data_IF_757086093584
#
_entry.id   IF_757086093584
#
_cell.length_a   1.000
_cell.length_b   1.000
_cell.length_c   1.000
_cell.angle_alpha   90.00
_cell.angle_beta   90.00
_cell.angle_gamma   90.00
#
_symmetry.space_group_name_H-M   'P 1'
#
loop_
_entity.id
_entity.type
_entity.pdbx_description
1 polymer ?
#
# COMPACT_ATOMS: atom_id res chain seq x y z
N UNK A 1 24.95 5.25 -1.52
CA UNK A 1 23.79 4.33 -0.95
C UNK A 1 23.24 5.14 0.38
N UNK A 2 22.36 5.36 0.94
CA UNK A 2 22.21 5.97 2.31
C UNK A 2 22.80 4.93 3.24
N UNK A 3 22.64 5.78 4.82
CA UNK A 3 22.99 4.25 5.53
C UNK A 3 21.63 4.12 6.27
N UNK A 4 21.87 3.09 6.95
CA UNK A 4 20.43 2.60 7.42
C UNK A 4 19.73 3.43 8.67
N UNK A 5 21.15 4.32 9.64
CA UNK A 5 20.74 5.23 10.33
C UNK A 5 20.43 6.88 10.05
N UNK A 6 20.55 6.95 8.06
CA UNK A 6 20.40 7.90 7.80
C UNK A 6 18.92 7.91 7.42
N UNK A 7 18.71 6.56 7.15
CA UNK A 7 17.10 6.06 6.38
C UNK A 7 16.56 6.17 6.99
N UNK A 8 16.76 5.60 8.72
CA UNK A 8 15.75 5.70 9.58
C UNK A 8 15.45 7.36 10.32
N UNK A 9 16.30 8.11 10.16
CA UNK A 9 16.05 9.55 10.31
C UNK A 9 15.27 10.27 9.59
N UNK A 10 15.48 10.14 8.44
CA UNK A 10 14.20 10.42 6.94
C UNK A 10 13.53 10.40 7.37
N UNK A 11 12.81 9.20 7.28
CA UNK A 11 11.82 8.42 7.85
C UNK A 11 10.88 8.75 8.76
N UNK A 12 11.74 9.03 9.66
CA UNK A 12 10.63 9.71 11.11
C UNK A 12 10.29 11.00 10.98
N UNK A 13 10.92 11.60 9.66
CA UNK A 13 10.41 13.22 9.20
C UNK A 13 9.40 12.80 8.24
N UNK A 14 8.94 11.93 7.88
CA UNK A 14 7.67 11.96 6.44
C UNK A 14 6.24 11.56 7.30
N UNK A 15 5.60 12.20 6.95
CA UNK A 15 4.30 12.04 6.90
C UNK A 15 3.04 11.57 6.05
N UNK A 16 2.07 10.50 5.93
CA UNK A 16 1.27 10.33 5.19
C UNK A 16 0.34 11.19 4.06
N UNK A 17 0.77 11.10 2.78
CA UNK A 17 -0.22 12.15 2.39
C UNK A 17 0.85 13.58 2.09
N UNK A 18 1.94 13.89 2.43
CA UNK A 18 3.02 14.78 2.68
C UNK A 18 3.37 15.35 1.48
N UNK A 19 3.05 16.67 1.25
CA UNK A 19 3.19 16.90 -0.81
C UNK A 19 4.74 16.97 -0.79
N UNK A 20 5.44 16.30 -1.70
CA UNK A 20 6.69 17.33 -2.59
C UNK A 20 6.50 17.33 -3.66
N UNK A 21 7.01 18.80 -4.38
CA UNK A 21 7.60 18.86 -5.69
C UNK A 21 8.65 17.86 -6.29
N UNK A 22 8.53 17.45 -7.11
CA UNK A 22 9.63 16.23 -7.59
C UNK A 22 9.73 16.55 -9.35
N UNK A 23 10.69 15.92 -9.56
CA UNK A 23 11.15 15.45 -10.86
C UNK A 23 11.11 14.30 -11.48
N UNK A 24 10.68 13.96 -12.19
CA UNK A 24 10.71 12.63 -12.90
C UNK A 24 11.49 12.40 -13.32
N UNK A 25 12.82 11.40 -12.96
CA UNK A 25 14.31 11.65 -13.48
C UNK A 25 14.30 10.10 -14.24
N UNK A 26 13.66 9.15 -14.31
CA UNK A 26 13.24 7.73 -15.11
C UNK A 26 12.00 7.31 -15.27
N UNK A 27 11.77 7.03 -16.36
CA UNK A 27 10.09 6.40 -16.71
C UNK A 27 10.99 4.69 -17.44
N UNK A 28 11.22 3.64 -16.58
CA UNK A 28 11.87 2.17 -17.28
C UNK A 28 10.70 1.56 -18.24
N UNK A 29 10.69 2.03 -19.57
CA UNK A 29 9.44 1.18 -20.30
C UNK A 29 7.83 1.18 -19.84
N UNK A 30 7.47 2.68 -20.30
CA UNK A 30 6.06 3.21 -19.96
C UNK A 30 5.42 1.42 -19.99
N UNK A 31 4.57 1.52 -18.85
CA UNK A 31 3.70 0.29 -18.45
C UNK A 31 4.26 -0.64 -17.90
N UNK A 32 5.53 -0.58 -17.68
CA UNK A 32 5.66 -2.11 -16.80
C UNK A 32 5.73 -2.21 -15.61
N UNK A 33 6.29 -1.32 -14.55
CA UNK A 33 6.80 -1.04 -13.08
C UNK A 33 6.67 0.37 -12.24
N UNK A 34 6.55 1.37 -12.66
CA UNK A 34 6.21 3.03 -12.26
C UNK A 34 7.65 3.80 -12.69
N UNK A 35 7.65 4.68 -12.46
CA UNK A 35 8.27 6.20 -12.21
C UNK A 35 9.25 6.25 -11.56
N UNK A 36 10.51 6.40 -11.67
CA UNK A 36 10.99 6.89 -9.89
C UNK A 36 11.43 8.79 -10.58
N UNK A 37 11.48 9.16 -9.15
CA UNK A 37 11.15 10.71 -9.37
C UNK A 37 12.37 11.15 -7.74
N UNK A 38 13.01 12.38 -8.25
CA UNK A 38 13.96 12.85 -7.46
C UNK A 38 13.12 14.03 -6.61
N UNK A 39 12.92 13.87 -5.27
CA UNK A 39 12.09 15.07 -4.28
C UNK A 39 12.86 15.71 -3.30
N UNK A 40 14.25 16.25 -3.88
CA UNK A 40 15.58 16.94 -2.94
C UNK A 40 15.81 16.24 -1.45
N UNK A 41 15.62 14.84 -1.53
CA UNK A 41 16.09 13.87 0.19
C UNK A 41 16.92 13.27 -0.86
N UNK A 42 17.93 12.58 0.34
CA UNK A 42 18.95 11.95 -0.34
C UNK A 42 18.57 10.36 -0.77
N UNK A 43 17.40 10.23 -0.54
CA UNK A 43 16.35 8.58 -1.14
C UNK A 43 15.72 9.10 -2.28
N UNK A 44 15.70 8.72 -3.28
CA UNK A 44 14.81 8.85 -4.22
C UNK A 44 13.41 8.09 -4.25
N UNK A 45 12.52 9.24 -4.90
CA UNK A 45 10.35 8.41 -4.75
C UNK A 45 10.51 7.66 -5.86
N UNK A 46 9.64 6.69 -5.88
CA UNK A 46 9.00 5.77 -6.77
C UNK A 46 7.61 5.94 -7.02
N UNK A 47 7.20 6.41 -7.79
CA UNK A 47 5.62 6.05 -8.22
C UNK A 47 5.15 4.28 -8.79
N UNK A 48 4.31 3.51 -7.94
CA UNK A 48 4.34 2.20 -8.60
C UNK A 48 3.23 2.65 -9.95
N UNK A 49 3.48 1.06 -10.86
CA UNK A 49 2.38 1.30 -12.31
C UNK A 49 1.29 1.00 -11.72
N UNK A 50 1.07 0.86 -10.60
CA UNK A 50 -0.60 0.50 -9.96
C UNK A 50 -1.36 1.85 -9.24
N UNK A 51 -0.67 2.83 -9.03
CA UNK A 51 -1.01 4.42 -8.95
C UNK A 51 -1.21 5.09 -10.49
N UNK A 52 -0.42 4.67 -11.58
CA UNK A 52 -0.20 5.10 -13.02
C UNK A 52 -1.87 4.91 -14.16
N UNK A 53 -2.08 6.02 -14.67
CA UNK A 53 -2.99 4.96 -15.64
C UNK A 53 -2.53 4.32 -16.41
N UNK A 54 -3.60 3.27 -17.14
CA UNK A 54 -3.17 1.89 -18.06
C UNK A 54 -2.28 2.29 -19.09
N UNK A 55 -2.17 3.20 -19.75
CA UNK A 55 -1.59 3.90 -21.17
C UNK A 55 -0.43 4.26 -20.74
N UNK A 56 1.23 3.95 -20.40
CA UNK A 56 2.36 4.44 -20.68
C UNK A 56 2.11 5.88 -21.38
N UNK A 57 1.79 6.27 -21.80
CA UNK A 57 1.90 7.49 -22.77
C UNK A 57 1.43 8.39 -21.79
N UNK A 58 0.36 8.45 -21.00
CA UNK A 58 -0.56 8.97 -19.98
C UNK A 58 0.61 9.42 -19.16
N UNK A 59 1.56 8.54 -18.66
CA UNK A 59 2.23 8.46 -17.77
C UNK A 59 3.22 9.81 -17.43
N UNK A 60 3.86 11.09 -16.46
CA UNK A 60 4.61 12.09 -16.44
C UNK A 60 6.02 11.41 -17.22
N UNK A 61 6.15 12.61 -18.14
CA UNK A 61 7.47 12.28 -18.80
C UNK A 61 8.61 12.56 -18.02
N UNK A 62 10.25 11.81 -18.27
CA UNK A 62 10.64 12.66 -17.89
C UNK A 62 11.16 13.99 -17.83
N UNK A 63 11.93 14.35 -16.98
CA UNK A 63 12.00 15.39 -16.92
C UNK A 63 10.56 16.56 -16.32
N UNK A 64 9.66 15.82 -16.56
CA UNK A 64 7.67 16.43 -16.05
C UNK A 64 8.12 16.34 -13.97
N UNK A 65 8.11 18.06 -13.78
CA UNK A 65 8.15 18.61 -12.63
C UNK A 65 6.40 18.55 -12.39
N UNK A 66 6.39 17.98 -10.76
CA UNK A 66 5.01 17.69 -10.52
C UNK A 66 4.93 17.74 -8.58
N UNK A 67 3.85 17.43 -8.35
CA UNK A 67 3.22 17.29 -6.94
C UNK A 67 3.57 15.77 -6.58
N UNK A 68 3.66 15.45 -5.56
CA UNK A 68 3.34 13.87 -5.67
C UNK A 68 3.82 13.51 -3.63
N UNK A 69 3.19 12.97 -3.31
CA UNK A 69 2.43 12.42 -1.89
C UNK A 69 3.27 11.55 -1.47
N UNK A 70 3.39 11.44 -0.21
CA UNK A 70 4.30 10.54 0.31
C UNK A 70 3.11 9.21 0.79
N UNK A 71 2.93 8.20 -0.18
CA UNK A 71 2.26 6.81 -0.03
C UNK A 71 2.70 6.35 0.69
N UNK A 72 3.83 5.76 1.34
CA UNK A 72 4.35 4.71 1.89
C UNK A 72 5.58 4.88 1.92
N UNK A 73 6.92 4.26 3.38
CA UNK A 73 7.70 4.05 3.36
C UNK A 73 8.05 2.87 4.28
N UNK A 74 9.19 1.57 4.03
CA UNK A 74 9.38 1.00 5.15
C UNK A 74 11.03 0.22 5.62
N UNK A 75 11.30 -0.45 6.05
CA UNK A 75 12.97 -0.58 5.87
C UNK A 75 13.92 -0.41 4.60
N UNK A 76 12.84 -0.64 3.80
CA UNK A 76 14.04 -1.14 2.07
C UNK A 76 14.08 -0.12 1.38
N UNK A 77 14.55 0.98 2.33
CA UNK A 77 15.09 2.41 1.60
C UNK A 77 14.65 3.39 0.34
N UNK A 78 13.28 2.98 0.20
CA UNK A 78 12.53 3.52 -0.83
C UNK A 78 11.40 4.14 0.03
N UNK A 79 11.25 5.48 -1.11
CA UNK A 79 10.35 6.30 -0.51
C UNK A 79 9.02 6.24 -1.50
N UNK A 80 7.51 5.15 -1.58
CA UNK A 80 6.49 5.33 -2.05
C UNK A 80 5.79 6.71 -2.64
N UNK A 81 5.48 6.81 -3.27
CA UNK A 81 4.88 8.24 -4.21
C UNK A 81 3.69 7.23 -4.67
N UNK A 82 2.73 8.51 -4.58
CA UNK A 82 1.46 8.91 -5.41
C UNK A 82 1.78 9.93 -5.80
N UNK A 83 1.41 10.37 -7.42
CA UNK A 83 0.78 11.71 -7.93
C UNK A 83 -0.05 12.33 -7.16
N UNK A 84 0.32 13.65 -6.98
CA UNK A 84 -1.16 14.42 -6.05
C UNK A 84 -2.25 14.96 -7.75
N UNK A 85 -1.71 15.44 -8.68
CA UNK A 85 -2.46 15.90 -9.87
C UNK A 85 -3.56 14.35 -10.06
N UNK A 86 -4.58 14.43 -10.15
CA UNK A 86 -5.37 13.30 -10.70
C UNK A 86 -5.44 12.94 -12.36
N UNK A 87 -4.71 13.88 -13.22
CA UNK A 87 -4.41 13.14 -14.15
C UNK A 87 -3.54 12.28 -14.57
N UNK A 88 -2.55 11.93 -13.68
CA UNK A 88 -1.63 11.18 -13.72
C UNK A 88 -1.76 9.55 -12.54
N UNK A 89 -3.14 9.27 -12.10
CA UNK A 89 -3.95 8.70 -11.20
C UNK A 89 -4.46 7.90 -12.74
N UNK A 90 -4.34 6.71 -12.19
CA UNK A 90 -5.23 5.28 -13.14
C UNK A 90 -6.77 5.76 -12.77
N UNK A 91 -7.36 5.87 -13.51
CA UNK A 91 -8.97 6.25 -13.93
C UNK A 91 -9.73 5.69 -12.64
N UNK A 92 -9.61 4.80 -11.75
CA UNK A 92 -10.59 4.06 -11.07
C UNK A 92 -9.58 3.94 -9.63
N UNK A 93 -8.61 5.07 -9.57
CA UNK A 93 -8.37 4.94 -8.04
C UNK A 93 -8.48 5.36 -6.75
N UNK A 94 -10.07 6.08 -6.91
CA UNK A 94 -10.88 6.02 -5.81
C UNK A 94 -11.57 4.33 -5.14
N UNK A 95 -11.65 3.42 -6.18
CA UNK A 95 -12.34 2.10 -5.68
C UNK A 95 -11.11 1.65 -5.41
N UNK A 96 -9.50 1.83 -6.20
CA UNK A 96 -8.91 0.88 -5.45
C UNK A 96 -7.86 1.32 -4.50
N UNK A 97 -8.32 2.43 -3.85
CA UNK A 97 -8.05 2.82 -2.31
C UNK A 97 -8.91 2.01 -1.50
N UNK A 98 -9.79 2.45 -1.52
CA UNK A 98 -11.00 2.14 -0.95
C UNK A 98 -11.38 0.13 -0.61
N UNK A 99 -10.26 -0.46 -1.48
CA UNK A 99 -10.77 -1.60 -1.26
C UNK A 99 -9.13 -1.98 -0.93
N UNK A 100 -8.02 -1.43 -1.54
CA UNK A 100 -6.93 -2.05 -0.67
C UNK A 100 -5.87 -1.18 0.32
N UNK A 101 -6.24 0.03 0.66
CA UNK A 101 -5.99 0.83 1.32
C UNK A 101 -7.22 1.64 2.52
N UNK A 102 -8.55 1.02 2.81
CA UNK A 102 -9.66 1.66 3.04
C UNK A 102 -9.27 2.56 4.09
N UNK A 103 -8.21 2.71 5.01
CA UNK A 103 -7.27 3.26 6.12
C UNK A 103 -6.87 4.41 5.36
N UNK A 104 -6.85 4.94 4.35
CA UNK A 104 -5.68 6.12 3.60
C UNK A 104 -6.39 7.61 4.37
N UNK A 105 -7.42 7.73 4.18
CA UNK A 105 -8.28 9.47 4.40
C UNK A 105 -7.78 9.30 6.38
N UNK A 106 -7.68 8.50 7.25
CA UNK A 106 -7.90 8.15 8.26
C UNK A 106 -5.76 8.20 8.26
N UNK A 107 -4.45 8.02 7.82
CA UNK A 107 -3.40 7.64 7.54
C UNK A 107 -2.46 8.82 7.81
N UNK A 108 -3.64 9.93 6.66
CA UNK A 108 -3.01 11.09 5.87
C UNK A 108 -2.58 12.04 7.16
N UNK A 109 -1.71 12.53 7.26
CA UNK A 109 -0.57 13.10 8.30
C UNK A 109 -0.43 12.30 9.53
N UNK A 110 -0.35 11.25 9.23
CA UNK A 110 0.45 9.90 10.43
C UNK A 110 1.88 10.18 10.35
N UNK A 111 2.58 9.80 11.14
CA UNK A 111 4.06 9.30 10.61
C UNK A 111 4.07 8.02 10.19
N UNK A 112 4.99 8.35 9.22
CA UNK A 112 5.52 6.98 8.82
C UNK A 112 6.14 6.07 9.46
N UNK A 113 5.42 5.27 9.86
CA UNK A 113 6.01 4.32 11.08
C UNK A 113 7.13 3.26 10.31
N UNK A 114 7.52 2.48 10.82
CA UNK A 114 7.98 1.33 10.93
C UNK A 114 6.85 0.20 11.12
N UNK A 115 6.58 -0.68 10.18
CA UNK A 115 5.65 -1.37 10.79
C UNK A 115 6.28 -2.81 11.18
N UNK A 116 7.93 -2.72 11.15
CA UNK A 116 8.52 -3.93 11.32
C UNK A 116 8.56 -5.09 10.51
N UNK A 117 9.53 -5.66 10.91
CA UNK A 117 9.49 -6.98 10.52
C UNK A 117 8.19 -7.65 11.43
N UNK A 118 7.11 -8.17 10.39
CA UNK A 118 6.21 -9.24 11.12
C UNK A 118 6.54 -10.00 11.49
N UNK A 119 6.27 -10.04 13.51
CA UNK A 119 5.94 -11.33 14.08
C UNK A 119 6.16 -12.57 13.67
N UNK A 120 6.66 -13.84 13.97
CA UNK A 120 6.10 -15.19 13.79
C UNK A 120 4.86 -14.89 14.44
N UNK A 121 4.42 -14.61 15.85
CA UNK A 121 3.30 -14.76 16.50
C UNK A 121 1.99 -14.19 15.71
N UNK A 122 2.29 -12.64 14.68
CA UNK A 122 1.34 -12.18 14.11
C UNK A 122 0.91 -12.72 12.77
N UNK A 123 2.18 -13.29 12.24
CA UNK A 123 1.74 -13.79 11.11
C UNK A 123 1.26 -15.18 11.40
N UNK A 124 1.22 -15.78 12.88
CA UNK A 124 0.16 -17.20 13.03
C UNK A 124 -0.98 -16.56 13.56
N UNK A 125 -1.21 -15.20 14.02
CA UNK A 125 -2.38 -14.83 13.97
C UNK A 125 -3.44 -14.55 12.50
N UNK A 126 -2.62 -13.86 11.83
CA UNK A 126 -3.29 -13.58 10.20
C UNK A 126 -3.46 -14.81 9.75
N UNK A 127 -2.88 -16.05 9.31
CA UNK A 127 -2.91 -17.51 9.17
C UNK A 127 -4.32 -17.73 9.64
N UNK A 128 -4.42 -17.76 11.41
CA UNK A 128 -5.50 -18.47 11.74
C UNK A 128 -6.97 -17.69 11.41
N UNK A 129 -7.16 -16.28 10.89
CA UNK A 129 -8.34 -15.90 10.53
C UNK A 129 -8.99 -16.57 9.47
N UNK A 130 -8.84 -17.73 8.44
CA UNK A 130 -9.49 -18.49 7.69
C UNK A 130 -9.57 -19.27 7.78
N UNK A 131 -10.42 -19.96 8.86
CA UNK A 131 -10.62 -20.32 10.12
C UNK A 131 -11.98 -20.99 10.88
N UNK A 132 -13.00 -20.05 10.21
CA UNK A 132 -14.48 -20.16 10.88
C UNK A 132 -15.54 -20.05 10.19
N UNK A 133 -15.75 -20.79 9.77
CA UNK A 133 -17.62 -21.10 8.97
C UNK A 133 -17.81 -22.66 8.58
N UNK A 134 -18.41 -23.71 9.92
CA UNK A 134 -19.32 -24.25 10.02
C UNK A 134 -19.58 -24.44 11.14
N UNK A 135 -20.67 -23.88 11.89
CA UNK A 135 -21.33 -24.69 12.92
C UNK A 135 -22.52 -24.65 11.95
N UNK A 136 -22.95 -26.31 11.55
CA UNK A 136 -24.47 -26.61 11.34
C UNK A 136 -24.97 -26.89 12.42
N UNK A 137 -26.63 -25.94 12.13
CA UNK A 137 -27.32 -25.82 13.35
C UNK A 137 -28.69 -28.03 13.04
N UNK A 138 -28.90 -27.87 14.48
CA UNK A 138 -29.31 -29.08 15.41
C UNK A 138 -30.51 -28.79 14.53
N UNK A 139 -31.67 -30.26 14.11
CA UNK A 139 -33.28 -30.24 14.33
C UNK A 139 -33.22 -31.69 14.01
N UNK A 140 -34.08 -32.09 15.10
CA UNK A 140 -35.09 -32.01 15.49
C UNK A 140 -35.89 -33.39 15.67
N UNK A 141 -35.97 -34.46 16.89
CA UNK A 141 -37.33 -34.90 17.18
C UNK A 141 -37.55 -35.76 16.11
N UNK A 142 -38.30 -37.47 16.46
CA UNK A 142 -39.48 -37.61 17.60
C UNK A 142 -39.22 -39.38 17.84
N UNK A 143 -39.66 -40.16 18.88
CA UNK A 143 -39.73 -41.47 18.98
C UNK A 143 -40.60 -42.37 18.91
N UNK A 144 -40.47 -43.49 18.69
CA UNK A 144 -41.52 -44.58 18.92
C UNK A 144 -40.99 -45.57 19.60
N UNK A 145 -41.66 -46.65 20.48
CA UNK A 145 -40.76 -47.68 21.39
C UNK A 145 -41.67 -48.82 21.11
N UNK A 146 -41.40 -49.94 21.71
CA UNK A 146 -40.77 -50.80 22.86
C UNK A 146 -40.76 -52.23 22.85
N UNK A 147 -39.90 -52.61 23.65
CA UNK A 147 -39.16 -53.76 24.04
C UNK A 147 -40.13 -55.03 23.76
N UNK A 148 -38.90 -56.03 24.04
CA UNK A 148 -39.44 -57.52 23.95
C UNK A 148 -38.60 -58.92 23.67
N UNK A 149 -38.50 -59.43 24.97
CA UNK A 149 -37.40 -60.72 24.73
C UNK A 149 -38.28 -61.90 23.77
#
# INVERSE_FOLDING_TARGET
>A
MVTDVEWARIRKGLRFGQVFEGTVVKVPRPGAIGIFVDIGLSVGGFVDVLLLPSEGEDWPAEGTVADFEIWWADSRQQIRLKPYDSRYLRTDFTDFVERFRPSWPADVGQPVHDSGPVTPEELRALLRSDGSSASSPETGEVADAPSGT
#
